data_IF_300061955813
#
_entry.id   IF_300061955813
#
_cell.length_a   1.000
_cell.length_b   1.000
_cell.length_c   1.000
_cell.angle_alpha   90.00
_cell.angle_beta   90.00
_cell.angle_gamma   90.00
#
_symmetry.space_group_name_H-M   'P 1'
#
loop_
_entity.id
_entity.type
_entity.pdbx_description
1 polymer ?
#
# COMPACT_ATOMS: atom_id res chain seq x y z
N UNK A 1 3.34 8.04 -22.11
CA UNK A 1 4.79 7.18 -21.21
C UNK A 1 5.29 8.19 -20.68
N UNK A 2 5.58 9.39 -20.93
CA UNK A 2 6.52 10.32 -20.58
C UNK A 2 6.24 10.84 -19.11
N UNK A 3 4.24 11.40 -19.04
CA UNK A 3 3.83 11.93 -18.32
C UNK A 3 3.83 10.50 -16.99
N UNK A 4 4.26 9.26 -17.17
CA UNK A 4 3.67 8.38 -16.44
C UNK A 4 5.05 8.25 -16.14
N UNK A 5 6.04 8.28 -16.65
CA UNK A 5 7.60 7.96 -15.94
C UNK A 5 8.25 8.88 -15.11
N UNK A 6 7.56 9.88 -15.10
CA UNK A 6 7.44 11.53 -13.82
C UNK A 6 6.93 11.25 -12.42
N UNK A 7 6.21 10.13 -12.26
CA UNK A 7 5.53 9.68 -10.90
C UNK A 7 6.94 9.02 -10.39
N UNK A 8 7.66 8.81 -11.14
CA UNK A 8 9.06 8.04 -10.77
C UNK A 8 10.29 8.35 -10.70
N UNK A 9 10.19 10.00 -11.19
CA UNK A 9 11.38 10.83 -11.26
C UNK A 9 10.99 11.58 -10.30
N UNK A 10 9.85 12.39 -10.54
CA UNK A 10 9.89 13.46 -9.66
C UNK A 10 8.30 13.79 -9.02
N UNK A 11 7.50 13.10 -8.51
CA UNK A 11 6.77 13.46 -7.62
C UNK A 11 6.41 14.83 -7.09
N UNK A 12 5.44 15.45 -7.08
CA UNK A 12 5.44 17.01 -6.28
C UNK A 12 5.26 17.22 -4.53
N UNK A 13 4.39 15.86 -4.61
CA UNK A 13 3.88 15.57 -3.02
C UNK A 13 3.05 16.98 -2.55
N UNK A 14 2.34 17.59 -3.55
CA UNK A 14 1.51 18.84 -3.19
C UNK A 14 0.40 18.97 -1.71
N UNK A 15 0.98 19.84 -0.93
CA UNK A 15 0.01 19.83 0.50
C UNK A 15 -1.68 19.30 0.52
N UNK A 16 -2.03 20.40 -0.47
CA UNK A 16 -3.41 20.05 -1.07
C UNK A 16 -4.22 19.01 -1.51
N UNK A 17 -3.27 18.52 -2.36
CA UNK A 17 -3.74 17.30 -2.66
C UNK A 17 -3.30 16.05 -2.11
N UNK A 18 -2.65 15.99 -0.70
CA UNK A 18 -2.32 14.92 -0.03
C UNK A 18 -3.79 15.32 1.24
N UNK A 19 -3.72 16.37 1.39
CA UNK A 19 -5.11 16.76 2.10
C UNK A 19 -6.22 16.00 1.61
N UNK A 20 -6.52 16.33 0.16
CA UNK A 20 -7.57 15.87 -0.57
C UNK A 20 -7.49 14.27 -0.49
N UNK A 21 -6.39 13.65 -0.56
CA UNK A 21 -6.24 12.06 -1.10
C UNK A 21 -6.41 11.30 0.59
N UNK A 22 -6.01 12.07 1.36
CA UNK A 22 -5.67 11.38 2.68
C UNK A 22 -7.48 11.21 2.98
N UNK A 23 -8.70 12.21 2.77
CA UNK A 23 -9.86 12.04 3.11
C UNK A 23 -10.60 10.94 1.77
N UNK A 24 -10.22 11.33 0.48
CA UNK A 24 -10.14 9.79 -0.17
C UNK A 24 -9.97 8.00 0.43
N UNK A 25 -8.77 8.47 0.69
CA UNK A 25 -8.31 6.77 1.61
C UNK A 25 -9.20 6.34 3.12
N UNK A 26 -9.31 7.77 3.25
CA UNK A 26 -10.80 6.99 4.67
C UNK A 26 -12.07 6.75 4.34
N UNK A 27 -12.71 7.56 3.04
CA UNK A 27 -13.73 7.30 2.56
C UNK A 27 -13.29 5.81 2.10
N UNK A 28 -12.69 5.44 1.46
CA UNK A 28 -12.40 4.22 0.82
C UNK A 28 -12.05 2.54 1.84
N UNK A 29 -11.83 3.36 3.07
CA UNK A 29 -11.57 2.57 4.22
C UNK A 29 -12.93 2.51 5.00
N UNK A 30 -13.80 3.30 5.07
CA UNK A 30 -15.05 3.36 5.54
C UNK A 30 -16.10 2.38 4.65
N UNK A 31 -15.89 2.76 3.39
CA UNK A 31 -16.82 1.70 2.28
C UNK A 31 -16.44 0.27 2.27
N UNK A 32 -15.27 0.06 2.58
CA UNK A 32 -14.68 -1.63 3.10
C UNK A 32 -15.07 -1.81 4.62
N UNK A 33 -15.46 -1.06 5.47
CA UNK A 33 -16.34 -1.57 6.88
C UNK A 33 -17.69 -2.69 6.81
N UNK A 34 -18.74 -2.58 5.38
CA UNK A 34 -19.36 -3.04 5.30
C UNK A 34 -19.18 -3.97 4.75
N UNK A 35 -18.28 -4.48 3.87
CA UNK A 35 -17.77 -5.35 2.99
C UNK A 35 -17.32 -6.88 4.05
N UNK A 36 -17.54 -8.09 3.81
CA UNK A 36 -17.24 -9.19 4.66
C UNK A 36 -15.81 -9.94 3.86
N UNK A 37 -15.20 -9.47 2.37
CA UNK A 37 -14.21 -9.86 2.60
C UNK A 37 -13.17 -9.49 2.86
N UNK A 38 -13.00 -7.86 2.84
CA UNK A 38 -11.99 -6.95 3.58
C UNK A 38 -12.10 -7.09 5.15
N UNK A 39 -13.34 -7.12 5.49
CA UNK A 39 -13.29 -8.09 7.42
C UNK A 39 -12.64 -9.00 7.47
N UNK A 40 -13.17 -10.05 6.63
CA UNK A 40 -12.51 -11.61 6.89
C UNK A 40 -10.97 -11.12 6.37
N UNK A 41 -10.21 -10.54 5.51
CA UNK A 41 -9.39 -10.47 4.93
C UNK A 41 -8.15 -9.84 6.19
N UNK A 42 -8.54 -8.94 6.66
CA UNK A 42 -7.77 -8.21 8.09
C UNK A 42 -7.78 -8.65 9.17
N UNK A 43 -9.46 -9.48 9.90
CA UNK A 43 -9.23 -11.02 10.49
C UNK A 43 -8.06 -11.72 10.47
N UNK A 44 -7.96 -12.68 9.51
CA UNK A 44 -6.63 -13.27 9.01
C UNK A 44 -5.28 -12.17 9.39
N UNK A 45 -4.77 -11.70 8.70
CA UNK A 45 -3.73 -10.64 8.97
C UNK A 45 -3.64 -11.01 10.75
N UNK A 46 -4.66 -10.27 11.53
CA UNK A 46 -4.15 -10.07 12.77
C UNK A 46 -4.12 -11.15 13.42
N UNK A 47 -4.59 -12.57 13.76
CA UNK A 47 -4.04 -13.80 13.56
C UNK A 47 -2.88 -14.34 13.23
N UNK A 48 -2.13 -13.07 12.26
CA UNK A 48 -0.87 -14.07 12.06
C UNK A 48 0.07 -13.10 13.14
N UNK A 49 0.85 -13.46 12.89
CA UNK A 49 2.97 -12.89 14.13
C UNK A 49 2.55 -11.61 14.12
N UNK A 50 2.45 -10.54 14.99
CA UNK A 50 2.50 -9.43 15.04
C UNK A 50 4.09 -8.70 14.73
N UNK A 51 4.78 -9.66 14.94
CA UNK A 51 6.11 -9.47 13.79
C UNK A 51 6.26 -9.35 12.70
N UNK A 52 5.69 -10.35 12.09
CA UNK A 52 5.59 -10.32 10.28
C UNK A 52 4.28 -9.27 9.68
N UNK A 53 5.21 -8.28 8.60
CA UNK A 53 4.59 -7.59 7.97
C UNK A 53 3.47 -7.53 7.48
N UNK A 54 2.82 -8.82 6.94
CA UNK A 54 1.43 -9.33 6.82
C UNK A 54 0.32 -9.16 8.05
N UNK A 55 0.63 -8.71 9.15
CA UNK A 55 -0.03 -8.40 10.61
C UNK A 55 -0.64 -6.77 10.69
N UNK A 56 0.07 -6.13 9.31
CA UNK A 56 -0.23 -4.25 9.92
C UNK A 56 -1.25 -4.09 8.34
N UNK A 57 -2.24 -2.99 9.18
CA UNK A 57 -3.18 -2.48 8.93
C UNK A 57 -2.57 -1.58 7.35
N UNK A 58 -3.50 -2.35 6.09
CA UNK A 58 -2.44 -1.88 5.06
C UNK A 58 -2.87 -1.00 4.28
N UNK A 59 -4.73 -0.71 4.05
CA UNK A 59 -5.55 0.67 3.30
C UNK A 59 -5.13 1.60 4.12
N UNK A 60 -4.90 1.67 5.56
CA UNK A 60 -4.62 3.37 6.14
C UNK A 60 -5.97 3.92 6.35
N UNK A 61 -6.27 4.75 6.76
CA UNK A 61 -7.45 5.31 7.25
C UNK A 61 -6.48 7.00 7.80
N UNK A 62 -7.71 8.14 8.12
CA UNK A 62 -7.10 9.47 8.85
C UNK A 62 -6.42 9.41 10.42
N UNK A 63 -6.80 8.58 10.71
CA UNK A 63 -6.24 8.44 12.21
C UNK A 63 -5.01 7.72 11.93
N UNK A 64 -4.60 6.75 11.19
CA UNK A 64 -3.31 6.25 10.74
C UNK A 64 -2.27 7.10 10.09
N UNK A 65 -2.22 8.00 9.28
CA UNK A 65 -2.11 8.80 8.20
C UNK A 65 -1.63 9.73 9.29
N UNK A 66 -2.29 10.30 10.30
CA UNK A 66 -1.92 11.82 10.48
C UNK A 66 -1.40 11.35 12.40
N UNK A 67 -1.09 10.08 12.14
CA UNK A 67 -0.04 9.82 13.49
C UNK A 67 -1.75 10.07 14.42
N UNK A 68 -3.20 9.76 14.48
CA UNK A 68 -3.54 10.01 15.84
C UNK A 68 -4.89 10.77 15.55
N UNK A 69 -4.69 11.47 14.28
CA UNK A 69 -5.57 12.71 13.60
C UNK A 69 -7.34 12.35 13.81
N UNK A 70 -8.17 12.96 14.25
CA UNK A 70 -9.65 13.34 13.80
C UNK A 70 -9.92 13.87 12.45
N UNK A 71 -10.56 13.73 11.66
CA UNK A 71 -10.79 14.77 10.25
C UNK A 71 -11.94 15.50 10.53
N UNK A 72 -12.47 15.40 12.13
CA UNK A 72 -13.15 16.65 12.27
C UNK A 72 -12.59 17.49 13.33
N UNK A 73 -11.57 17.35 13.35
CA UNK A 73 -10.55 17.98 14.16
C UNK A 73 -9.71 18.93 13.20
N UNK A 74 -9.69 19.85 12.69
CA UNK A 74 -8.97 20.79 11.51
C UNK A 74 -7.94 21.45 12.44
N UNK A 75 -7.12 20.77 13.72
CA UNK A 75 -5.78 21.41 13.93
C UNK A 75 -5.01 19.78 13.98
N UNK A 76 -5.39 19.32 13.18
CA UNK A 76 -4.59 17.97 13.02
C UNK A 76 -3.98 17.92 12.00
N UNK A 77 -3.09 18.83 11.21
CA UNK A 77 -2.62 18.97 9.60
C UNK A 77 -2.01 17.82 9.22
N UNK A 78 -2.30 18.08 8.22
CA UNK A 78 -1.73 17.16 6.57
C UNK A 78 0.36 17.73 6.45
N UNK A 79 0.63 18.36 7.15
CA UNK A 79 2.10 19.14 7.43
C UNK A 79 2.73 18.25 7.66
N UNK A 80 2.52 17.39 8.64
CA UNK A 80 3.30 16.29 8.81
C UNK A 80 3.56 14.96 7.38
N UNK A 81 2.69 14.48 7.40
CA UNK A 81 2.68 13.63 6.11
C UNK A 81 3.95 13.64 4.97
N UNK A 82 3.96 14.71 4.69
CA UNK A 82 4.82 14.66 3.19
C UNK A 82 5.83 14.51 3.18
N UNK A 83 6.71 14.43 5.05
CA UNK A 83 8.28 14.47 4.66
C UNK A 83 8.27 12.78 4.41
N UNK A 84 7.20 12.08 5.45
CA UNK A 84 7.79 10.62 5.17
C UNK A 84 7.03 10.06 3.94
N UNK A 85 6.35 10.76 3.06
CA UNK A 85 5.68 9.99 1.89
C UNK A 85 6.93 10.88 0.81
N UNK A 86 7.70 11.68 1.01
CA UNK A 86 8.69 12.27 0.52
C UNK A 86 10.08 10.37 0.73
N UNK A 87 10.46 10.58 2.38
CA UNK A 87 10.81 9.52 2.51
C UNK A 87 10.79 7.78 2.15
N UNK A 88 9.50 7.39 2.21
CA UNK A 88 9.05 6.17 1.61
C UNK A 88 9.26 6.46 -0.12
N UNK A 89 8.97 7.25 -0.65
CA UNK A 89 9.52 7.47 -1.86
C UNK A 89 11.35 7.18 -2.17
N UNK A 90 11.64 8.36 -1.55
CA UNK A 90 13.04 8.10 -1.63
C UNK A 90 13.48 6.73 -1.26
N UNK A 91 13.13 5.49 -0.53
CA UNK A 91 13.98 4.52 0.36
C UNK A 91 13.33 3.58 -1.57
N UNK A 92 11.93 3.70 -1.32
CA UNK A 92 11.53 2.20 -2.16
C UNK A 92 11.24 2.78 -3.67
N UNK A 93 11.36 3.81 -4.01
CA UNK A 93 10.93 4.08 -5.54
C UNK A 93 12.47 4.13 -6.38
N UNK A 94 13.11 3.23 -6.67
CA UNK A 94 14.21 3.38 -7.88
C UNK A 94 14.02 1.68 -8.36
N UNK A 95 14.86 1.90 -9.29
CA UNK A 95 14.85 1.16 -10.45
C UNK A 95 15.15 -0.26 -10.26
N UNK A 96 15.84 -0.86 -8.92
CA UNK A 96 16.47 -1.64 -8.60
C UNK A 96 14.61 -2.76 -8.23
N UNK A 97 13.85 -1.94 -7.79
CA UNK A 97 12.64 -2.13 -7.49
C UNK A 97 11.44 -2.15 -7.91
N UNK A 98 11.30 -1.40 -9.28
CA UNK A 98 10.76 -1.65 -10.21
C UNK A 98 10.61 -2.23 -11.80
N UNK A 99 9.39 -2.89 -12.37
CA UNK A 99 9.16 -4.01 -13.51
C UNK A 99 8.72 -2.89 -14.27
N UNK A 100 8.82 -2.72 -15.46
CA UNK A 100 7.42 -2.18 -15.98
C UNK A 100 7.48 -3.20 -17.40
N UNK A 101 6.03 -2.94 -18.10
CA UNK A 101 5.29 -3.60 -19.30
C UNK A 101 4.77 -2.44 -20.13
N UNK A 102 5.33 -2.29 -21.66
CA UNK A 102 4.41 -1.28 -22.28
C UNK A 102 4.25 -2.47 -23.70
N UNK A 103 2.99 -2.06 -24.18
CA UNK A 103 2.38 -2.07 -25.27
C UNK A 103 1.82 -1.17 -26.21
N UNK A 104 2.50 -1.79 -27.47
CA UNK A 104 2.53 -0.37 -28.33
C UNK A 104 2.04 -1.47 -29.33
N UNK A 105 1.71 -0.65 -30.52
CA UNK A 105 1.92 -0.40 -32.12
C UNK A 105 3.11 -0.72 -32.85
N UNK A 106 4.01 0.42 -32.09
CA UNK A 106 5.56 0.42 -32.93
C UNK A 106 6.25 -0.89 -32.84
N UNK A 107 7.23 -1.16 -33.48
CA UNK A 107 8.63 -1.68 -33.60
C UNK A 107 9.05 -1.39 -32.15
N UNK A 108 9.92 -2.86 -32.01
CA UNK A 108 10.28 -2.87 -30.75
C UNK A 108 11.11 -1.37 -30.04
N UNK A 109 11.97 -1.28 -31.32
CA UNK A 109 13.16 -0.47 -31.13
C UNK A 109 12.64 0.61 -30.75
N UNK A 110 11.49 1.29 -31.69
CA UNK A 110 10.68 2.40 -31.20
C UNK A 110 10.57 2.18 -29.71
N UNK A 111 9.84 1.23 -28.99
CA UNK A 111 9.02 1.12 -28.23
C UNK A 111 10.40 1.26 -26.76
N UNK A 112 11.44 0.66 -26.81
CA UNK A 112 12.61 0.70 -26.25
C UNK A 112 13.30 2.07 -26.36
N UNK A 113 13.12 2.88 -27.52
CA UNK A 113 13.79 4.41 -27.31
C UNK A 113 12.66 4.60 -27.02
N UNK A 114 11.32 4.92 -26.44
CA UNK A 114 10.77 5.57 -26.04
C UNK A 114 10.47 5.18 -24.80
N UNK A 115 10.88 4.06 -23.94
CA UNK A 115 10.75 3.32 -22.55
C UNK A 115 12.13 4.02 -22.02
N UNK A 116 13.21 4.31 -22.42
CA UNK A 116 14.45 5.02 -22.07
C UNK A 116 14.02 6.28 -22.03
N UNK A 117 14.06 6.65 -23.04
CA UNK A 117 13.57 8.47 -23.05
C UNK A 117 13.03 8.82 -21.85
N UNK A 118 11.66 8.13 -21.44
CA UNK A 118 10.49 8.37 -20.54
C UNK A 118 10.99 7.86 -18.88
N UNK A 119 11.95 7.31 -18.75
CA UNK A 119 11.89 6.44 -17.90
C UNK A 119 14.12 6.70 -17.66
N UNK A 120 14.34 7.58 -18.25
CA UNK A 120 16.13 7.78 -18.29
C UNK A 120 16.72 8.02 -16.89
N UNK A 121 15.81 9.11 -16.39
CA UNK A 121 16.18 9.70 -15.05
C UNK A 121 15.64 9.22 -13.60
N UNK A 122 14.96 8.00 -13.48
CA UNK A 122 14.60 7.14 -12.71
C UNK A 122 16.02 6.69 -11.94
N UNK A 123 15.83 6.88 -10.49
CA UNK A 123 16.81 6.48 -9.67
C UNK A 123 17.20 5.48 -9.63
N UNK A 124 19.15 4.88 -9.31
CA UNK A 124 19.37 3.71 -9.45
C UNK A 124 19.09 3.05 -8.06
N UNK A 125 19.27 1.60 -8.27
CA UNK A 125 19.41 1.07 -7.20
C UNK A 125 20.07 1.30 -6.39
N UNK A 126 19.13 1.70 -5.04
CA UNK A 126 19.87 1.14 -4.09
C UNK A 126 19.86 -0.06 -2.68
N UNK A 127 21.18 -0.37 -2.15
CA UNK A 127 21.18 -1.82 -1.46
C UNK A 127 20.38 -1.12 -0.32
N UNK A 128 19.37 -2.43 -0.64
CA UNK A 128 18.53 -1.99 0.71
C UNK A 128 18.99 -3.64 1.50
N UNK A 129 19.19 -3.85 3.17
CA UNK A 129 19.01 -5.40 3.57
C UNK A 129 17.89 -6.15 3.36
N UNK A 130 17.93 -7.14 3.43
CA UNK A 130 16.70 -8.30 3.07
C UNK A 130 16.17 -8.24 4.32
N UNK A 131 14.81 -8.30 4.28
CA UNK A 131 13.97 -8.45 5.88
C UNK A 131 14.33 -9.40 6.39
N UNK A 132 14.30 -9.31 7.97
CA UNK A 132 14.04 -10.37 8.51
C UNK A 132 12.95 -11.01 8.20
N UNK A 133 13.09 -12.61 8.08
CA UNK A 133 11.96 -13.45 7.56
C UNK A 133 11.38 -13.93 8.71
N UNK A 134 10.61 -13.58 9.57
CA UNK A 134 9.93 -14.42 10.16
C UNK A 134 8.36 -15.08 9.82
N UNK A 135 8.14 -16.43 10.44
CA UNK A 135 6.99 -16.69 9.49
C UNK A 135 5.71 -15.91 9.92
N UNK A 136 4.76 -15.75 8.81
CA UNK A 136 3.46 -15.31 9.28
C UNK A 136 2.63 -16.24 10.58
N UNK A 137 2.72 -17.33 9.94
CA UNK A 137 1.89 -18.29 10.97
C UNK A 137 2.97 -19.43 11.80
N UNK A 138 3.32 -19.24 12.90
CA UNK A 138 4.04 -20.15 13.22
C UNK A 138 3.09 -21.20 14.16
N UNK A 139 3.25 -21.89 15.27
CA UNK A 139 2.86 -22.94 15.79
C UNK A 139 1.60 -22.53 16.73
N UNK A 140 1.82 -21.14 17.20
CA UNK A 140 1.01 -20.69 17.96
C UNK A 140 -0.38 -19.76 17.33
N UNK A 141 -0.09 -19.81 16.07
CA UNK A 141 -0.97 -19.25 14.89
C UNK A 141 -1.51 -20.16 13.91
N UNK A 142 -1.55 -21.48 14.38
CA UNK A 142 -2.24 -22.78 13.95
C UNK A 142 -3.36 -23.55 15.07
N UNK A 143 -4.04 -24.08 14.21
CA UNK A 143 -5.50 -24.78 15.23
C UNK A 143 -6.39 -23.62 15.81
N UNK A 144 -6.68 -22.95 15.19
CA UNK A 144 -7.44 -21.67 15.75
C UNK A 144 -8.47 -21.98 14.79
N UNK A 145 -9.83 -21.84 15.17
CA UNK A 145 -11.62 -21.87 15.20
C UNK A 145 -11.75 -20.29 15.51
N UNK A 146 -12.28 -19.78 14.56
CA UNK A 146 -12.93 -18.16 14.44
C UNK A 146 -14.40 -18.31 14.29
N UNK A 147 -15.38 -17.80 14.75
CA UNK A 147 -16.93 -18.04 14.85
C UNK A 147 -16.99 -16.32 14.66
N UNK A 148 -17.26 -15.89 13.11
CA UNK A 148 -17.37 -14.81 12.43
C UNK A 148 -18.85 -14.11 12.19
N UNK A 149 -19.43 -12.92 12.63
CA UNK A 149 -20.47 -12.67 12.91
C UNK A 149 -20.73 -11.66 10.80
N UNK A 150 -20.65 -12.15 9.88
CA UNK A 150 -20.81 -11.26 8.91
C UNK A 150 -21.99 -10.12 8.77
N UNK A 151 -21.71 -9.32 7.87
CA UNK A 151 -22.87 -8.41 7.92
C UNK A 151 -23.77 -8.72 6.63
N UNK A 152 -23.57 -8.97 5.68
CA UNK A 152 -24.32 -9.83 4.91
C UNK A 152 -25.17 -11.19 5.75
N UNK A 153 -26.28 -11.57 5.07
CA UNK A 153 -26.99 -12.69 5.44
C UNK A 153 -26.29 -13.71 4.84
N UNK A 154 -24.86 -14.59 4.85
CA UNK A 154 -24.37 -15.34 4.52
C UNK A 154 -23.67 -16.59 5.56
N UNK A 155 -23.78 -17.53 5.37
CA UNK A 155 -23.03 -18.74 5.71
C UNK A 155 -21.74 -19.60 4.65
N UNK A 156 -20.49 -19.06 5.22
CA UNK A 156 -19.30 -19.83 4.99
C UNK A 156 -18.54 -20.51 5.76
N UNK A 157 -17.97 -21.68 5.73
CA UNK A 157 -16.80 -22.22 6.23
C UNK A 157 -15.16 -22.05 5.00
N UNK A 158 -14.64 -21.67 5.62
CA UNK A 158 -13.34 -21.34 5.45
C UNK A 158 -12.25 -22.24 6.18
N UNK A 159 -11.20 -22.91 5.53
CA UNK A 159 -10.30 -23.67 6.13
C UNK A 159 -9.12 -23.26 4.99
N UNK A 160 -7.87 -23.54 5.99
CA UNK A 160 -6.68 -22.62 5.32
C UNK A 160 -5.42 -23.32 6.14
N UNK A 161 -4.77 -23.43 5.11
CA UNK A 161 -3.76 -24.34 5.42
C UNK A 161 -2.56 -23.11 5.43
N UNK A 162 -1.77 -23.15 6.46
CA UNK A 162 -1.01 -21.25 5.98
C UNK A 162 0.89 -22.17 6.45
#
# INVERSE_FOLDING_TARGET
>A
LDRFGQFFVSPLFREDAIDRELRAVDSEYNNALGQDNWRSYQLLKSECNPDHPFHKFGCGNYYTLTNGGDMNDNSQSVANLRPDLVKFWEDHYHSGNLKLSVLGRASLDNLQATVEQSFADVRPPVVTPSPSRVAAFGPSQLGILREVVPVKETRTIRLSFL
#
